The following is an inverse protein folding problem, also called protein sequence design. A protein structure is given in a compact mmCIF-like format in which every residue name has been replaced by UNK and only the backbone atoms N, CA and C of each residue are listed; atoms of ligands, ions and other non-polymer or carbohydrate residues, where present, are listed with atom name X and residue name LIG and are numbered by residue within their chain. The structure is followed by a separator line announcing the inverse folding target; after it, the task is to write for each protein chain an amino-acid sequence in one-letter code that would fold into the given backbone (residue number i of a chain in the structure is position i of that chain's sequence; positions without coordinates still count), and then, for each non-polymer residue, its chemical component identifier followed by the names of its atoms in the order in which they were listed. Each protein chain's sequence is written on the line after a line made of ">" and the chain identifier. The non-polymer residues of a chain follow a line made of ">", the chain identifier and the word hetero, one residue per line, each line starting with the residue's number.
data_IF_927470880994
#
_entry.id   IF_927470880994
#
_cell.length_a   1.000
_cell.length_b   1.000
_cell.length_c   1.000
_cell.angle_alpha   90.00
_cell.angle_beta   90.00
_cell.angle_gamma   90.00
#
_symmetry.space_group_name_H-M   'P 1'
#
loop_
_entity.id
_entity.type
_entity.pdbx_description
1 polymer ?
#
# COMPACT_ATOMS: atom_id res chain seq x y z
N UNK A 1 13.39 4.55 -13.73
CA UNK A 1 11.46 4.99 -13.95
C UNK A 1 11.07 3.78 -12.92
N UNK A 2 10.45 3.61 -12.09
CA UNK A 2 10.29 2.23 -11.39
C UNK A 2 9.13 1.46 -11.98
N UNK A 3 9.62 0.02 -11.57
CA UNK A 3 9.03 -0.92 -12.95
C UNK A 3 7.56 -1.26 -12.17
N UNK A 4 6.88 -1.27 -12.40
CA UNK A 4 5.76 -1.72 -12.01
C UNK A 4 5.36 -3.80 -11.43
N UNK A 5 5.10 -3.92 -9.87
CA UNK A 5 5.24 -4.71 -9.64
C UNK A 5 3.64 -5.06 -9.32
N UNK A 6 3.26 -4.81 -9.12
CA UNK A 6 1.49 -5.13 -9.21
C UNK A 6 0.78 -4.22 -9.36
N UNK A 7 -1.13 -4.66 -9.81
CA UNK A 7 -1.93 -4.47 -10.01
C UNK A 7 -3.02 -3.70 -8.32
N UNK A 8 -3.09 -2.94 -8.05
CA UNK A 8 -3.83 -3.03 -7.11
C UNK A 8 -5.23 -2.64 -7.42
N UNK A 9 -6.84 -3.53 -6.83
CA UNK A 9 -7.77 -3.29 -7.24
C UNK A 9 -8.64 -3.49 -6.20
N UNK A 10 -8.99 -2.54 -5.80
CA UNK A 10 -10.13 -1.89 -4.46
C UNK A 10 -11.56 -3.06 -4.98
N UNK A 11 -12.23 -3.42 -3.77
CA UNK A 11 -13.25 -3.46 -3.72
C UNK A 11 -14.46 -3.02 -3.40
N UNK A 12 -15.11 -2.11 -4.02
CA UNK A 12 -15.96 -1.31 -3.39
C UNK A 12 -17.34 -1.88 -2.64
N UNK A 13 -16.98 -3.20 -2.68
CA UNK A 13 -18.41 -3.61 -1.75
C UNK A 13 -17.76 -4.01 -0.50
N UNK A 14 -16.67 -3.85 -0.52
CA UNK A 14 -15.74 -4.19 0.87
C UNK A 14 -15.38 -3.77 1.39
N UNK A 15 -14.93 -2.82 2.23
CA UNK A 15 -14.46 -1.75 3.12
C UNK A 15 -13.01 -2.03 3.67
N UNK A 16 -12.06 -1.29 3.01
CA UNK A 16 -10.93 -1.81 2.79
C UNK A 16 -9.98 -2.95 2.51
N UNK A 17 -10.60 -3.69 1.76
CA UNK A 17 -10.82 -5.24 0.65
C UNK A 17 -9.36 -4.96 -0.45
N UNK A 18 -8.65 -5.04 -0.94
CA UNK A 18 -7.87 -4.76 -2.20
C UNK A 18 -7.33 -6.33 -2.61
N UNK A 19 -7.57 -6.50 -4.07
CA UNK A 19 -6.79 -7.47 -4.35
C UNK A 19 -5.61 -7.07 -5.03
N UNK A 20 -4.61 -7.19 -5.17
CA UNK A 20 -3.21 -7.29 -5.58
C UNK A 20 -3.13 -8.06 -7.04
N UNK A 21 -3.12 -8.20 -7.84
CA UNK A 21 -2.67 -9.02 -9.09
C UNK A 21 -1.51 -8.80 -9.72
N UNK A 22 -0.71 -9.65 -9.95
CA UNK A 22 0.89 -10.06 -10.46
C UNK A 22 0.95 -9.28 -11.78
N UNK A 23 2.12 -9.46 -12.65
CA UNK A 23 2.08 -9.71 -13.74
C UNK A 23 1.74 -10.80 -14.64
N UNK A 24 1.75 -11.84 -14.00
CA UNK A 24 1.87 -13.53 -13.98
C UNK A 24 0.13 -13.58 -14.15
N UNK A 25 -0.78 -12.56 -13.67
CA UNK A 25 -2.10 -12.63 -13.58
C UNK A 25 -2.80 -13.68 -12.30
N UNK A 26 -1.38 -13.68 -11.25
CA UNK A 26 -1.85 -14.74 -10.02
C UNK A 26 -2.53 -13.25 -9.02
N UNK A 27 -3.76 -13.69 -8.29
CA UNK A 27 -4.39 -12.37 -7.07
C UNK A 27 -4.76 -13.00 -6.40
N UNK A 28 -4.15 -12.36 -5.41
CA UNK A 28 -3.78 -12.26 -3.43
C UNK A 28 -5.24 -11.23 -3.12
N UNK A 29 -5.50 -11.38 -1.88
CA UNK A 29 -6.39 -10.47 -1.19
C UNK A 29 -5.96 -10.17 0.03
N UNK A 30 -5.86 -9.00 0.15
CA UNK A 30 -5.51 -7.66 1.21
C UNK A 30 -6.31 -7.26 1.73
N UNK A 31 -5.78 -6.86 3.33
CA UNK A 31 -6.53 -5.82 3.75
C UNK A 31 -5.86 -4.66 3.82
N UNK A 32 -6.44 -3.40 3.64
CA UNK A 32 -5.59 -2.01 3.28
C UNK A 32 -5.85 -1.30 5.25
N UNK A 33 -4.61 -1.39 5.76
CA UNK A 33 -4.06 -1.02 6.51
C UNK A 33 -3.95 0.65 6.97
N UNK A 34 -3.73 1.02 5.89
CA UNK A 34 -3.49 2.66 5.65
C UNK A 34 -2.87 3.16 4.48
N UNK A 35 -2.78 4.35 4.44
CA UNK A 35 -2.39 5.20 3.06
C UNK A 35 -2.24 6.10 3.26
N UNK A 36 -0.97 6.93 2.56
CA UNK A 36 -0.88 8.12 2.61
C UNK A 36 -0.06 9.06 1.99
N UNK A 37 -0.50 10.16 1.29
CA UNK A 37 0.58 10.70 0.39
C UNK A 37 1.67 11.13 1.06
N UNK A 38 2.76 11.17 0.32
CA UNK A 38 3.97 12.31 0.32
C UNK A 38 3.91 13.56 -0.24
N UNK A 39 4.10 14.65 0.28
CA UNK A 39 4.28 15.83 -0.69
C UNK A 39 5.73 15.72 -1.49
N UNK A 40 7.17 15.20 -0.32
CA UNK A 40 8.17 15.35 -0.53
C UNK A 40 8.89 14.32 -1.76
N UNK A 41 7.86 13.13 -2.15
CA UNK A 41 8.66 12.27 -2.95
C UNK A 41 7.57 12.55 -4.27
N UNK A 42 6.30 13.30 -4.01
CA UNK A 42 5.22 13.28 -5.13
C UNK A 42 4.91 11.64 -5.41
N UNK A 43 4.52 10.74 -4.25
CA UNK A 43 3.63 9.65 -4.36
C UNK A 43 3.16 9.27 -3.20
N UNK A 44 2.25 8.25 -3.51
CA UNK A 44 1.20 7.65 -2.42
C UNK A 44 1.98 6.08 -1.46
N UNK A 45 1.76 6.24 -0.78
CA UNK A 45 2.24 4.57 0.19
C UNK A 45 0.76 4.15 0.59
N UNK A 46 0.71 2.69 0.55
CA UNK A 46 -0.10 1.88 0.84
C UNK A 46 0.32 0.62 1.97
N UNK A 47 -0.07 0.88 2.76
CA UNK A 47 0.44 -0.50 4.01
C UNK A 47 -0.78 -1.36 4.18
N UNK A 48 -0.50 -2.67 3.68
CA UNK A 48 -1.60 -3.78 3.48
C UNK A 48 -0.95 -5.25 3.97
N UNK A 49 -2.30 -5.28 4.78
CA UNK A 49 -1.71 -6.59 5.17
C UNK A 49 -2.49 -8.06 5.02
N UNK A 50 -1.92 -9.47 4.85
CA UNK A 50 -2.74 -10.66 4.36
C UNK A 50 -4.01 -10.46 5.39
N UNK A 51 -5.20 -11.27 4.83
CA UNK A 51 -6.40 -11.88 5.99
C UNK A 51 -5.85 -12.46 6.75
N UNK A 52 -4.92 -12.68 7.32
CA UNK A 52 -4.23 -14.16 8.13
C UNK A 52 -3.63 -13.74 9.46
N UNK A 53 -4.47 -14.17 10.72
CA UNK A 53 -4.21 -13.55 12.20
C UNK A 53 -2.76 -12.84 12.54
N UNK A 54 -1.70 -13.68 12.13
CA UNK A 54 -0.44 -13.02 12.28
C UNK A 54 0.26 -13.23 11.14
N UNK A 55 -0.51 -11.78 9.20
CA UNK A 55 0.22 -11.95 8.57
C UNK A 55 1.19 -10.42 8.92
N UNK A 56 2.60 -10.25 8.11
CA UNK A 56 3.65 -9.20 7.89
C UNK A 56 2.69 -8.08 7.47
N UNK A 57 2.85 -7.19 7.27
CA UNK A 57 2.32 -5.73 7.25
C UNK A 57 3.41 -5.52 5.46
N UNK A 58 2.79 -5.40 4.88
CA UNK A 58 3.35 -5.04 3.12
C UNK A 58 3.37 -3.52 3.17
N UNK A 59 4.37 -2.93 2.75
CA UNK A 59 4.29 -1.36 2.15
C UNK A 59 4.86 -1.31 0.69
N UNK A 60 4.05 -0.87 -0.47
CA UNK A 60 4.05 -0.42 -1.64
C UNK A 60 4.30 1.22 -1.87
N UNK A 61 4.77 1.69 -2.82
CA UNK A 61 4.69 2.94 -3.41
C UNK A 61 3.39 3.14 -4.93
N UNK A 62 3.10 4.10 -5.09
CA UNK A 62 1.93 4.01 -6.09
C UNK A 62 2.37 5.70 -6.82
N UNK A 63 1.74 6.47 -7.73
CA UNK A 63 2.19 7.42 -8.09
C UNK A 63 0.53 8.03 -8.03
N UNK A 64 0.44 9.36 -7.42
CA UNK A 64 -0.84 10.01 -7.78
C UNK A 64 -1.44 10.26 -8.66
N UNK A 65 -2.13 9.12 -9.13
CA UNK A 65 -2.98 9.54 -10.36
C UNK A 65 -4.50 10.23 -9.59
N UNK A 66 -4.74 10.86 -11.15
CA UNK A 66 -5.77 11.76 -10.55
C UNK A 66 -7.10 11.36 -10.03
N UNK A 67 -7.20 11.45 -8.62
CA UNK A 67 -8.52 10.58 -8.02
C UNK A 67 -8.14 9.20 -7.27
N UNK A 68 -7.22 9.08 -6.17
CA UNK A 68 -6.47 8.27 -5.31
C UNK A 68 -7.64 7.64 -5.19
N UNK A 69 -9.06 7.95 -5.57
CA UNK A 69 -10.15 7.04 -5.10
C UNK A 69 -10.82 6.27 -6.18
N UNK A 70 -9.21 6.22 -7.29
CA UNK A 70 -9.70 5.09 -8.65
C UNK A 70 -9.35 3.63 -8.03
N UNK A 71 -10.54 2.82 -8.80
CA UNK A 71 -10.38 1.48 -8.58
C UNK A 71 -9.24 0.55 -8.32
N UNK A 72 -8.41 0.91 -9.12
CA UNK A 72 -7.19 0.74 -9.70
C UNK A 72 -6.07 1.48 -9.48
N UNK A 73 -4.65 0.71 -8.92
CA UNK A 73 -3.49 1.40 -9.10
C UNK A 73 -2.25 0.91 -9.41
N UNK A 74 -0.53 1.18 -10.14
CA UNK A 74 0.09 0.46 -10.00
C UNK A 74 0.76 0.38 -9.25
N UNK A 75 1.15 -0.86 -8.40
CA UNK A 75 2.12 -0.69 -6.84
C UNK A 75 3.66 -0.86 -7.56
N UNK A 76 4.47 0.07 -6.76
CA UNK A 76 6.02 -0.19 -7.07
C UNK A 76 6.34 -0.54 -5.48
N UNK A 77 7.66 -0.95 -5.94
CA UNK A 77 9.04 -0.93 -4.12
C UNK A 77 8.89 -0.24 -4.33
N UNK A 78 9.78 0.28 -3.06
CA UNK A 78 10.17 1.12 -2.05
C UNK A 78 11.26 1.18 -2.53
N UNK A 79 12.08 2.43 -3.19
CA UNK A 79 13.73 1.95 -3.57
C UNK A 79 14.53 2.32 -2.54
N UNK A 80 13.82 3.97 -1.79
CA UNK A 80 15.00 4.50 -1.23
C UNK A 80 14.65 4.29 0.55
N UNK A 81 16.26 4.74 0.95
CA UNK A 81 16.27 4.45 2.58
C UNK A 81 15.47 5.32 2.82
N UNK A 82 15.15 6.56 2.56
CA UNK A 82 14.89 7.62 2.73
C UNK A 82 12.71 7.35 2.78
N UNK A 83 12.56 6.94 1.38
CA UNK A 83 11.24 6.57 1.54
C UNK A 83 10.60 5.64 2.70
N UNK A 84 11.67 4.57 3.07
CA UNK A 84 11.48 3.49 4.05
C UNK A 84 11.50 4.21 5.41
N UNK A 85 12.32 4.83 5.74
CA UNK A 85 12.50 5.63 7.13
C UNK A 85 11.21 6.41 7.13
N UNK A 86 10.68 7.02 6.02
CA UNK A 86 8.84 7.56 6.22
C UNK A 86 7.48 6.80 6.79
N UNK A 87 7.98 5.40 5.47
CA UNK A 87 6.63 4.82 5.68
C UNK A 87 7.36 3.64 7.29
N UNK A 88 8.47 3.63 7.57
CA UNK A 88 8.59 3.10 8.77
C UNK A 88 7.95 3.90 10.35
N UNK A 89 8.38 5.32 10.28
CA UNK A 89 7.64 6.44 11.38
C UNK A 89 6.11 6.47 11.45
N UNK A 90 5.51 6.40 10.28
CA UNK A 90 4.09 6.48 9.92
C UNK A 90 3.43 4.75 10.40
N UNK A 91 4.36 3.55 10.18
CA UNK A 91 4.04 2.30 10.57
C UNK A 91 4.18 2.32 12.35
N UNK A 92 5.28 3.04 12.84
CA UNK A 92 5.74 2.85 14.00
C UNK A 92 4.60 3.60 14.91
N UNK A 93 3.81 5.16 14.12
CA UNK A 93 2.91 5.84 14.83
C UNK A 93 1.37 4.98 15.17
N UNK A 94 0.92 4.18 13.77
CA UNK A 94 0.21 3.58 13.99
C UNK A 94 -0.19 1.94 14.53
N UNK A 95 1.42 1.53 15.05
CA UNK A 95 1.40 0.55 15.90
C UNK A 95 1.74 1.34 17.62
N UNK A 96 2.48 2.30 17.68
CA UNK A 96 2.53 2.18 19.07
C UNK A 96 1.55 3.74 19.51
N UNK A 97 1.09 3.93 18.47
CA UNK A 97 0.24 5.87 18.57
C UNK A 97 -1.02 4.90 19.43
N UNK A 98 -1.92 3.65 19.38
CA UNK A 98 -2.77 2.93 19.90
C UNK A 98 -2.05 2.67 21.03
N UNK A 99 -2.68 2.85 22.41
CA UNK A 99 -2.58 1.34 23.50
C UNK A 99 -2.94 0.24 22.84
N UNK A 100 -3.04 -0.68 22.81
CA UNK A 100 -3.69 -1.98 22.81
C UNK A 100 -4.53 -2.66 23.53
#
# INVERSE_FOLDING_TARGET
>A
MAEKLLTLVRDKNKDGLVTLVSDQGEKQDFQEVFTFASDQHGKSYILLTALEEDAEILAFAFADTEGWQEQEADLFEIESEEEWQMVEDVMTTILNGENL
#
